data_IF_850582714549
#
_entry.id   IF_850582714549
#
_cell.length_a   1.000
_cell.length_b   1.000
_cell.length_c   1.000
_cell.angle_alpha   90.00
_cell.angle_beta   90.00
_cell.angle_gamma   90.00
#
_symmetry.space_group_name_H-M   'P 1'
#
loop_
_entity.id
_entity.type
_entity.pdbx_description
1 polymer ?
#
# COMPACT_ATOMS: atom_id res chain seq x y z
N UNK A 1 -12.23 24.02 -6.40
CA UNK A 1 -12.53 23.61 -7.80
C UNK A 1 -13.21 21.91 -6.91
N UNK A 2 -14.18 21.23 -7.20
CA UNK A 2 -14.19 19.68 -7.08
C UNK A 2 -13.45 19.22 -7.30
N UNK A 3 -12.57 18.45 -6.82
CA UNK A 3 -11.47 17.52 -7.41
C UNK A 3 -12.24 16.41 -7.20
N UNK A 4 -12.25 15.50 -9.15
CA UNK A 4 -12.62 14.88 -9.25
C UNK A 4 -11.99 13.43 -8.89
N UNK A 5 -12.44 12.51 -8.07
CA UNK A 5 -11.86 11.47 -7.80
C UNK A 5 -11.84 10.66 -8.57
N UNK A 6 -10.35 9.84 -8.87
CA UNK A 6 -8.85 10.17 -7.99
C UNK A 6 -8.66 11.14 -8.75
N UNK A 7 -7.66 11.96 -7.17
CA UNK A 7 -7.39 13.44 -7.64
C UNK A 7 -6.38 13.36 -9.22
N UNK A 8 -5.56 12.38 -9.02
CA UNK A 8 -4.62 12.25 -10.02
C UNK A 8 -4.98 10.92 -11.07
N UNK A 9 -5.24 11.31 -12.14
CA UNK A 9 -5.57 10.29 -13.17
C UNK A 9 -4.41 9.42 -13.42
N UNK A 10 -3.65 9.80 -13.39
CA UNK A 10 -1.74 9.19 -13.42
C UNK A 10 -1.28 9.68 -12.06
N UNK A 11 -1.11 9.20 -10.91
CA UNK A 11 -0.47 8.95 -9.72
C UNK A 11 1.16 9.39 -10.66
N UNK A 12 1.25 10.64 -10.28
CA UNK A 12 2.50 11.70 -10.71
C UNK A 12 2.64 11.78 -11.78
N UNK A 13 1.96 11.62 -12.95
CA UNK A 13 1.58 11.40 -14.25
C UNK A 13 2.85 10.07 -14.94
N UNK A 14 3.00 9.61 -13.52
CA UNK A 14 4.27 8.28 -14.22
C UNK A 14 4.01 7.22 -13.17
N UNK A 15 2.67 6.26 -13.01
CA UNK A 15 2.61 5.06 -12.25
C UNK A 15 4.25 4.45 -11.99
N UNK A 16 5.06 4.16 -12.73
CA UNK A 16 6.20 3.11 -12.45
C UNK A 16 7.24 4.19 -12.09
N UNK A 17 6.67 5.56 -12.15
CA UNK A 17 7.69 6.82 -11.28
C UNK A 17 7.92 5.93 -9.89
N UNK A 18 9.10 6.39 -9.21
CA UNK A 18 9.30 6.17 -7.78
C UNK A 18 7.89 6.62 -6.89
N UNK A 19 7.48 5.54 -6.24
CA UNK A 19 6.15 5.62 -5.72
C UNK A 19 6.39 5.36 -4.43
N UNK A 20 5.93 5.47 -2.75
CA UNK A 20 6.29 4.78 -1.64
C UNK A 20 5.36 3.97 -1.75
N UNK A 21 3.98 4.19 -2.39
CA UNK A 21 2.86 2.85 -2.92
C UNK A 21 3.76 1.06 -2.76
N UNK A 22 4.86 1.66 -3.93
CA UNK A 22 5.42 0.32 -4.25
C UNK A 22 6.43 -0.29 -3.18
N UNK A 23 7.26 0.50 -2.31
CA UNK A 23 7.97 0.21 -1.10
C UNK A 23 7.72 -0.40 0.26
N UNK A 24 6.02 0.59 0.44
CA UNK A 24 5.06 0.15 1.44
C UNK A 24 4.58 -1.74 0.99
N UNK A 25 3.72 -1.90 -0.41
CA UNK A 25 3.18 -2.85 -0.47
C UNK A 25 4.24 -4.25 -0.70
N UNK A 26 5.19 -3.76 -1.32
CA UNK A 26 6.78 -4.83 -1.49
C UNK A 26 7.12 -5.36 -0.28
N UNK A 27 7.02 -4.35 1.00
CA UNK A 27 7.84 -4.63 2.45
C UNK A 27 6.52 -5.39 3.13
N UNK A 28 4.90 -5.31 2.89
CA UNK A 28 4.11 -5.93 3.43
C UNK A 28 3.77 -7.26 2.76
N UNK A 29 4.25 -7.38 1.60
CA UNK A 29 4.35 -8.83 0.91
C UNK A 29 5.19 -9.78 1.60
N UNK A 30 6.74 -8.86 1.80
CA UNK A 30 7.68 -9.61 2.09
C UNK A 30 7.19 -9.99 3.36
N UNK A 31 6.69 -9.44 4.58
CA UNK A 31 6.33 -9.67 5.78
C UNK A 31 5.11 -11.04 5.74
N UNK A 32 4.33 -11.40 4.99
CA UNK A 32 3.51 -12.38 4.12
C UNK A 32 4.42 -13.45 3.82
N UNK A 33 5.35 -12.79 3.11
CA UNK A 33 6.09 -14.32 2.95
C UNK A 33 6.83 -14.79 3.91
N UNK A 34 7.58 -14.15 4.83
CA UNK A 34 8.72 -14.83 5.89
C UNK A 34 7.81 -15.10 6.61
N UNK A 35 6.56 -15.70 6.81
CA UNK A 35 5.56 -16.06 7.28
C UNK A 35 4.58 -17.49 6.79
N UNK A 36 4.49 -17.33 5.84
CA UNK A 36 4.27 -18.04 4.54
C UNK A 36 4.49 -19.67 5.03
N UNK A 37 3.75 -20.28 5.41
CA UNK A 37 3.97 -21.93 5.34
C UNK A 37 4.42 -21.98 7.14
N UNK A 38 4.23 -21.25 7.71
CA UNK A 38 4.46 -21.66 9.64
C UNK A 38 3.04 -21.79 10.02
N UNK A 39 2.06 -22.05 10.00
CA UNK A 39 0.76 -22.54 10.07
C UNK A 39 -0.27 -23.50 8.70
N UNK A 40 -0.05 -24.96 8.08
CA UNK A 40 -0.43 -25.20 7.05
C UNK A 40 -1.92 -24.79 7.14
N UNK A 41 -2.87 -24.70 6.23
CA UNK A 41 -4.15 -24.35 5.94
C UNK A 41 -4.59 -23.31 6.76
N UNK A 42 -4.02 -22.64 7.63
CA UNK A 42 -4.45 -21.36 8.08
C UNK A 42 -3.35 -19.76 7.37
N UNK A 43 -2.73 -20.32 6.53
CA UNK A 43 -1.83 -19.01 5.73
C UNK A 43 -2.54 -17.70 5.75
N UNK A 44 -1.93 -16.56 5.95
CA UNK A 44 -2.13 -15.16 5.88
C UNK A 44 -3.01 -14.55 3.98
N UNK A 45 -3.34 -15.55 3.32
CA UNK A 45 -3.70 -15.53 2.26
C UNK A 45 -4.84 -14.65 2.31
N UNK A 46 -5.67 -13.65 3.28
CA UNK A 46 -6.07 -13.03 3.11
C UNK A 46 -5.22 -11.27 2.79
N UNK A 47 -4.41 -11.02 3.20
CA UNK A 47 -3.78 -9.94 3.73
C UNK A 47 -2.87 -10.02 2.18
N UNK A 48 -1.96 -11.47 2.08
CA UNK A 48 -1.31 -11.71 0.44
C UNK A 48 -2.42 -11.43 -0.49
N UNK A 49 -3.41 -11.78 -0.90
CA UNK A 49 -4.35 -11.71 -1.90
C UNK A 49 -4.56 -9.98 -2.09
N UNK A 50 -5.06 -9.44 -0.70
CA UNK A 50 -5.55 -8.01 -0.65
C UNK A 50 -4.13 -7.04 -1.48
N UNK A 51 -2.77 -7.18 -0.95
CA UNK A 51 -1.63 -6.40 -0.77
C UNK A 51 -1.31 -7.02 -2.54
N UNK A 52 -1.46 -8.03 -3.07
CA UNK A 52 -1.14 -8.50 -4.49
C UNK A 52 -2.22 -7.34 -5.75
N UNK A 53 -3.97 -7.85 -4.60
CA UNK A 53 -4.56 -7.06 -5.72
C UNK A 53 -4.11 -5.24 -6.08
N UNK A 54 -4.22 -4.98 -4.72
CA UNK A 54 -3.34 -3.66 -4.42
C UNK A 54 -2.31 -3.36 -4.80
N UNK A 55 -1.26 -4.00 -5.38
CA UNK A 55 -0.20 -3.96 -6.25
C UNK A 55 -0.65 -3.66 -7.51
N UNK A 56 -1.16 -4.76 -8.20
CA UNK A 56 -1.69 -4.42 -9.62
C UNK A 56 -2.93 -3.39 -9.91
N UNK A 57 -3.76 -3.33 -9.09
CA UNK A 57 -4.78 -1.98 -9.35
C UNK A 57 -3.71 -0.99 -9.70
N UNK A 58 -3.11 -0.30 -9.13
CA UNK A 58 -2.34 0.21 -8.71
C UNK A 58 -1.20 0.94 -10.08
N UNK A 59 -0.66 -0.52 -10.30
CA UNK A 59 0.49 -0.80 -11.17
C UNK A 59 0.03 -0.25 -12.82
N UNK A 60 -1.31 -1.09 -13.34
CA UNK A 60 -1.97 -1.88 -14.16
C UNK A 60 -3.26 -0.89 -14.58
N UNK A 61 -4.52 -1.00 -13.42
CA UNK A 61 -5.25 -0.71 -13.26
C UNK A 61 -6.03 1.05 -13.73
N UNK A 62 -5.51 1.70 -12.85
CA UNK A 62 -4.99 3.08 -12.52
C UNK A 62 -4.61 3.83 -13.62
N UNK A 63 -3.89 3.20 -14.13
CA UNK A 63 -3.35 4.15 -15.51
C UNK A 63 -5.07 4.41 -16.55
N UNK A 64 -5.22 3.54 -16.96
CA UNK A 64 -6.55 3.38 -17.71
C UNK A 64 -8.30 3.61 -17.57
N UNK A 65 -8.26 3.13 -16.01
CA UNK A 65 -9.35 3.58 -15.31
C UNK A 65 -9.76 3.67 -13.98
N UNK A 66 -9.00 5.13 -13.72
CA UNK A 66 -8.47 5.65 -12.68
C UNK A 66 -9.27 5.51 -11.25
N UNK A 67 -10.50 5.98 -11.51
CA UNK A 67 -12.05 5.61 -10.29
C UNK A 67 -11.48 4.08 -10.01
N UNK A 68 -11.66 3.26 -10.55
CA UNK A 68 -11.39 1.58 -10.39
C UNK A 68 -10.22 1.20 -9.82
N UNK A 69 -8.93 1.88 -10.58
CA UNK A 69 -7.82 1.29 -10.14
C UNK A 69 -7.58 2.15 -8.41
N UNK A 70 -7.57 3.51 -7.91
CA UNK A 70 -7.93 3.94 -7.16
C UNK A 70 -8.81 2.90 -5.91
N UNK A 71 -9.96 2.94 -6.20
CA UNK A 71 -10.76 1.95 -5.49
C UNK A 71 -10.24 1.24 -4.92
N UNK A 72 -9.63 0.12 -6.00
CA UNK A 72 -9.25 -0.95 -5.67
C UNK A 72 -7.75 -1.31 -4.79
N UNK A 73 -6.90 -0.34 -5.24
CA UNK A 73 -5.58 0.20 -4.31
C UNK A 73 -5.76 0.03 -3.03
N UNK A 74 -6.31 1.14 -2.76
CA UNK A 74 -7.05 1.80 -1.12
C UNK A 74 -7.85 0.64 -0.71
N UNK A 75 -8.76 0.17 -1.73
CA UNK A 75 -9.51 -1.47 -0.88
C UNK A 75 -8.17 -2.53 -0.32
N UNK A 76 -7.75 -2.73 -1.26
CA UNK A 76 -6.45 -3.94 -1.17
C UNK A 76 -5.74 -3.04 -0.22
N UNK A 77 -5.32 -2.38 0.12
CA UNK A 77 -4.29 -1.31 0.94
C UNK A 77 -4.94 -2.02 2.73
N UNK A 78 -6.98 -1.64 2.68
CA UNK A 78 -7.42 -1.65 3.92
C UNK A 78 -7.50 -2.88 4.48
N UNK A 79 -7.45 -3.53 3.78
CA UNK A 79 -8.00 -5.02 3.41
C UNK A 79 -6.69 -5.48 4.22
N UNK A 80 -5.84 -5.39 3.56
CA UNK A 80 -4.10 -5.67 4.14
C UNK A 80 -4.14 -5.52 5.66
N UNK A 81 -4.40 -4.16 6.12
CA UNK A 81 -4.29 -3.48 7.46
C UNK A 81 -5.36 -4.20 8.42
N UNK A 82 -6.72 -4.62 8.19
CA UNK A 82 -7.08 -5.18 8.31
C UNK A 82 -7.25 -6.86 8.67
N UNK A 83 -5.98 -7.44 7.65
CA UNK A 83 -5.57 -8.86 7.84
C UNK A 83 -4.90 -9.16 8.91
N UNK A 84 -4.12 -7.85 9.57
CA UNK A 84 -3.67 -8.02 10.65
C UNK A 84 -4.10 -8.30 12.20
N UNK A 85 -5.51 -8.39 12.02
CA UNK A 85 -6.14 -8.56 13.32
C UNK A 85 -6.96 -9.83 12.89
N UNK A 86 -6.89 -11.25 12.17
CA UNK A 86 -7.08 -12.47 12.05
C UNK A 86 -6.52 -13.53 13.13
N UNK A 87 -7.33 -14.56 13.25
CA UNK A 87 -5.99 -14.91 14.21
C UNK A 87 -5.06 -15.44 14.05
N UNK A 88 -4.67 -16.26 12.55
CA UNK A 88 -3.26 -16.06 12.27
C UNK A 88 -2.16 -15.24 13.05
N UNK A 89 -2.51 -14.01 12.72
CA UNK A 89 -1.68 -13.02 13.16
C UNK A 89 -1.36 -12.88 14.69
N UNK A 90 -2.22 -13.44 15.19
CA UNK A 90 -2.17 -13.30 17.07
C UNK A 90 -1.16 -14.27 17.59
N UNK A 91 -0.56 -15.21 16.79
CA UNK A 91 0.81 -15.91 17.45
C UNK A 91 2.15 -15.13 16.92
N UNK A 92 1.88 -13.88 16.49
CA UNK A 92 3.44 -13.09 15.91
C UNK A 92 3.12 -11.72 16.73
N UNK A 93 4.39 -11.28 17.78
CA UNK A 93 4.47 -10.16 18.20
C UNK A 93 4.43 -8.92 16.85
N UNK A 94 4.07 -7.56 17.77
CA UNK A 94 4.02 -6.49 16.75
C UNK A 94 5.67 -6.09 16.70
N UNK A 95 6.35 -6.33 17.15
CA UNK A 95 7.88 -6.43 16.73
C UNK A 95 8.49 -7.50 15.84
N UNK A 96 7.83 -7.72 14.79
CA UNK A 96 8.26 -9.30 13.83
C UNK A 96 7.47 -8.85 12.93
N UNK A 97 7.22 -9.59 11.52
CA UNK A 97 6.47 -9.76 10.52
C UNK A 97 4.99 -9.39 10.66
N UNK A 98 4.23 -9.35 11.44
CA UNK A 98 3.16 -8.34 11.58
C UNK A 98 3.29 -6.85 11.56
N UNK A 99 3.84 -5.99 12.83
CA UNK A 99 4.57 -5.27 12.26
C UNK A 99 5.21 -4.47 11.15
N UNK A 100 6.02 -5.05 10.76
CA UNK A 100 6.51 -4.91 8.79
C UNK A 100 5.32 -4.92 8.23
N UNK A 101 4.18 -5.52 8.01
CA UNK A 101 3.49 -5.47 7.50
C UNK A 101 2.43 -4.68 7.67
N UNK A 102 1.74 -4.27 9.06
CA UNK A 102 1.34 -3.08 9.30
C UNK A 102 1.92 -1.55 8.64
N UNK A 103 3.35 -1.85 8.63
CA UNK A 103 4.02 -0.11 8.66
C UNK A 103 4.39 -0.26 7.25
N UNK A 104 4.26 -1.29 6.31
CA UNK A 104 4.26 -1.72 5.09
C UNK A 104 3.05 -1.08 4.46
N UNK A 105 1.77 -1.63 4.76
CA UNK A 105 0.72 -1.27 4.58
C UNK A 105 0.37 0.23 4.83
N UNK A 106 0.78 0.94 5.86
CA UNK A 106 0.38 2.39 6.32
C UNK A 106 1.02 3.03 4.99
N UNK A 107 2.23 2.62 5.11
CA UNK A 107 3.18 3.60 3.62
C UNK A 107 2.92 3.65 2.34
N UNK A 108 2.32 2.17 2.71
CA UNK A 108 1.13 2.36 1.04
C UNK A 108 0.56 3.18 0.91
N UNK A 109 -0.72 3.27 2.36
CA UNK A 109 -1.64 3.97 2.44
C UNK A 109 -1.27 5.39 2.44
N UNK A 110 -0.11 6.18 2.68
CA UNK A 110 0.21 7.23 2.37
C UNK A 110 -0.14 8.15 0.84
N UNK A 111 0.71 7.28 0.17
CA UNK A 111 0.96 7.38 -1.27
C UNK A 111 -0.22 7.23 -1.95
N UNK A 112 -1.27 5.93 -1.66
CA UNK A 112 -2.39 5.72 -2.45
C UNK A 112 -3.07 6.91 -2.25
N UNK A 113 -3.43 6.92 -1.00
CA UNK A 113 -4.53 8.04 -0.43
C UNK A 113 -4.39 9.77 -1.10
N UNK A 114 -2.64 10.25 -0.79
CA UNK A 114 -2.18 11.52 -1.90
C UNK A 114 -3.12 11.28 -3.06
N UNK A 115 -2.78 10.52 -3.85
CA UNK A 115 -3.13 10.58 -5.29
C UNK A 115 -4.58 10.24 -5.20
N UNK A 116 -4.88 9.59 -4.57
CA UNK A 116 -6.31 9.42 -4.54
C UNK A 116 -7.33 10.50 -4.35
N UNK A 117 -6.99 11.46 -3.45
CA UNK A 117 -7.84 12.35 -2.53
C UNK A 117 -7.39 13.66 -2.64
N UNK A 118 -5.97 13.83 -3.10
CA UNK A 118 -5.33 15.32 -3.22
C UNK A 118 -4.82 15.78 -1.72
N UNK A 119 -5.12 15.33 -0.74
CA UNK A 119 -4.50 15.67 0.23
C UNK A 119 -3.10 15.42 0.75
N UNK A 120 -2.49 16.14 1.35
CA UNK A 120 -1.31 16.20 1.83
C UNK A 120 -1.32 14.88 3.00
N UNK A 121 -0.48 14.25 2.69
CA UNK A 121 0.16 13.29 3.61
C UNK A 121 1.74 13.21 4.35
N UNK A 122 1.65 12.88 5.31
CA UNK A 122 3.16 12.83 6.15
C UNK A 122 4.30 12.44 5.73
N UNK A 123 4.47 11.09 4.54
CA UNK A 123 5.36 10.59 4.19
C UNK A 123 5.98 11.26 2.66
N UNK A 124 4.74 12.32 1.83
CA UNK A 124 5.02 13.30 0.96
C UNK A 124 5.36 14.79 1.19
N UNK A 125 4.65 15.01 2.57
CA UNK A 125 5.64 16.39 3.39
C UNK A 125 7.40 16.07 3.44
N UNK A 126 7.52 14.97 4.28
CA UNK A 126 8.93 14.33 4.62
C UNK A 126 9.78 14.64 2.95
N UNK A 127 9.07 14.09 1.76
CA UNK A 127 9.69 13.62 0.89
C UNK A 127 10.38 15.29 0.43
N UNK A 128 9.00 15.98 0.09
CA UNK A 128 8.82 17.38 -0.40
C UNK A 128 9.24 18.38 -0.04
N UNK A 129 10.08 18.27 1.49
CA UNK A 129 10.25 19.49 2.08
C UNK A 129 11.63 19.31 3.05
N UNK A 130 11.87 17.10 2.82
CA UNK A 130 13.32 17.34 3.19
C UNK A 130 13.84 16.34 2.82
N UNK A 131 13.58 15.63 1.92
CA UNK A 131 14.25 14.26 1.14
C UNK A 131 15.05 15.14 0.01
N UNK A 132 14.22 15.37 -0.89
CA UNK A 132 14.38 15.83 -2.44
C UNK A 132 15.30 16.86 -2.87
N UNK A 133 15.58 17.47 -1.88
CA UNK A 133 16.56 18.79 -2.00
C UNK A 133 18.17 17.78 -1.59
N UNK A 134 18.32 16.87 -0.99
CA UNK A 134 19.55 15.72 -1.02
C UNK A 134 19.49 15.25 -2.67
N UNK A 135 18.79 14.74 -3.25
CA UNK A 135 18.96 14.11 -3.91
C UNK A 135 19.34 14.81 -5.96
N UNK A 136 20.56 14.18 -6.22
CA UNK A 136 21.23 14.95 -7.23
C UNK A 136 21.43 13.80 -8.25
#
# INVERSE_FOLDING_TARGET
>A
MIETFPADRVPDGAVFGPHHAYLGLLLALLAVALVWDDATGAEPWVGAAALLAASFAFATIWKFYPQTGAALALAGIVIALASTLLPFWSSYPWLGPRGVLLVGAIVALDDVAEHAFGVPTPLDWLWTHHLVQHIH
#
